data_IF_969578784738
#
_entry.id   IF_969578784738
#
_cell.length_a   1.000
_cell.length_b   1.000
_cell.length_c   1.000
_cell.angle_alpha   90.00
_cell.angle_beta   90.00
_cell.angle_gamma   90.00
#
_symmetry.space_group_name_H-M   'P 1'
#
loop_
_entity.id
_entity.type
_entity.pdbx_description
1 polymer ?
#
# COMPACT_ATOMS: atom_id res chain seq x y z
N UNK A 1 7.88 -28.01 -7.12
CA UNK A 1 7.48 -27.96 -8.33
C UNK A 1 6.55 -29.05 -8.27
N UNK A 2 5.62 -28.95 -8.81
CA UNK A 2 3.94 -29.73 -8.65
C UNK A 2 3.94 -30.18 -10.10
N UNK A 3 4.78 -31.28 -10.41
CA UNK A 3 4.73 -32.33 -11.85
C UNK A 3 3.01 -33.10 -11.75
N UNK A 4 1.77 -33.69 -11.60
CA UNK A 4 1.35 -34.23 -11.19
C UNK A 4 -0.06 -33.65 -10.52
N UNK A 5 -1.50 -33.87 -11.61
CA UNK A 5 -2.87 -33.35 -11.26
C UNK A 5 -2.85 -33.02 -9.73
N UNK A 6 -2.57 -34.03 -8.57
CA UNK A 6 -2.77 -34.14 -7.46
C UNK A 6 -2.11 -33.39 -7.04
N UNK A 7 -0.61 -33.18 -7.32
CA UNK A 7 0.31 -32.03 -6.91
C UNK A 7 -0.15 -30.67 -6.97
N UNK A 8 0.01 -30.68 -8.19
CA UNK A 8 -0.99 -29.13 -8.59
C UNK A 8 -2.08 -28.56 -7.76
N UNK A 9 -3.25 -29.60 -7.60
CA UNK A 9 -4.27 -29.19 -6.55
C UNK A 9 -3.88 -28.69 -5.50
N UNK A 10 -2.83 -29.84 -4.80
CA UNK A 10 -2.16 -29.83 -3.29
C UNK A 10 -1.93 -28.31 -3.27
N UNK A 11 -1.00 -28.14 -4.25
CA UNK A 11 0.11 -26.74 -4.10
C UNK A 11 -1.17 -25.40 -4.23
N UNK A 12 -2.06 -25.56 -4.80
CA UNK A 12 -2.92 -24.95 -5.18
C UNK A 12 -4.13 -24.30 -4.26
N UNK A 13 -4.24 -25.75 -3.00
CA UNK A 13 -5.17 -25.34 -1.78
C UNK A 13 -4.18 -24.70 -1.21
N UNK A 14 -2.64 -25.28 -0.96
CA UNK A 14 -1.77 -24.89 0.08
C UNK A 14 -1.62 -23.02 0.02
N UNK A 15 -2.26 -22.56 -1.24
CA UNK A 15 -1.71 -21.14 -1.29
C UNK A 15 -2.59 -20.57 -1.03
N UNK A 16 -4.34 -21.36 -1.46
CA UNK A 16 -5.45 -20.33 -0.69
C UNK A 16 -5.16 -20.57 0.73
N UNK A 17 -5.08 -21.47 1.46
CA UNK A 17 -4.62 -21.67 3.16
C UNK A 17 -3.83 -20.38 3.05
N UNK A 18 -2.59 -20.11 2.80
CA UNK A 18 -1.78 -19.23 3.11
C UNK A 18 -2.31 -17.97 2.99
N UNK A 19 -2.92 -17.62 1.85
CA UNK A 19 -3.59 -16.35 1.59
C UNK A 19 -4.77 -16.21 2.95
N UNK A 20 -5.54 -17.05 2.71
CA UNK A 20 -6.88 -17.23 4.18
C UNK A 20 -5.76 -16.66 5.56
N UNK A 21 -4.97 -17.39 5.81
CA UNK A 21 -3.99 -17.26 6.75
C UNK A 21 -3.56 -15.58 7.02
N UNK A 22 -3.02 -15.18 5.90
CA UNK A 22 -2.47 -13.69 5.87
C UNK A 22 -3.59 -12.99 6.11
N UNK A 23 -4.53 -12.88 5.38
CA UNK A 23 -5.68 -12.45 5.53
C UNK A 23 -6.58 -12.19 6.98
N UNK A 24 -6.58 -13.71 7.81
CA UNK A 24 -6.74 -13.56 8.79
C UNK A 24 -6.32 -13.10 9.66
N UNK A 25 -4.79 -12.60 9.63
CA UNK A 25 -3.81 -11.89 10.86
C UNK A 25 -4.37 -10.25 10.32
N UNK A 26 -4.28 -10.15 9.31
CA UNK A 26 -5.14 -8.70 9.81
C UNK A 26 -6.39 -8.52 9.71
N UNK A 27 -7.71 -9.10 9.36
CA UNK A 27 -9.00 -8.79 9.37
C UNK A 27 -9.26 -8.95 10.96
N UNK A 28 -8.69 -10.02 11.43
CA UNK A 28 -9.26 -10.13 13.03
C UNK A 28 -8.57 -9.08 13.61
N UNK A 29 -7.35 -8.74 13.68
CA UNK A 29 -7.05 -6.87 14.23
C UNK A 29 -7.95 -5.76 13.89
N UNK A 30 -8.08 -5.60 12.11
CA UNK A 30 -9.01 -4.49 11.96
C UNK A 30 -10.40 -4.49 12.19
N UNK A 31 -11.09 -5.81 12.35
CA UNK A 31 -12.29 -5.71 12.30
C UNK A 31 -12.81 -5.45 13.66
N UNK A 32 -12.06 -4.94 14.64
CA UNK A 32 -12.66 -4.44 16.40
C UNK A 32 -12.40 -3.05 16.54
N UNK A 33 -11.93 -2.16 15.21
CA UNK A 33 -11.74 -0.75 14.77
C UNK A 33 -13.01 -0.58 14.85
N UNK A 34 -13.45 0.79 16.05
CA UNK A 34 -14.55 2.00 14.88
C UNK A 34 -14.01 2.33 14.20
N UNK A 35 -14.93 3.51 13.62
CA UNK A 35 -14.28 4.04 12.16
C UNK A 35 -13.98 5.22 12.66
N UNK A 36 -13.94 5.93 13.66
CA UNK A 36 -13.19 6.58 14.11
C UNK A 36 -11.50 6.41 14.39
N UNK A 37 -11.18 5.16 14.54
CA UNK A 37 -10.14 4.28 14.71
C UNK A 37 -9.30 3.66 13.49
N UNK A 38 -10.28 3.80 12.23
CA UNK A 38 -9.52 4.16 10.71
C UNK A 38 -9.17 4.69 10.27
N UNK A 39 -7.77 4.85 10.06
CA UNK A 39 -7.17 6.32 9.41
C UNK A 39 -7.65 6.99 8.13
N UNK A 40 -7.79 7.78 7.67
CA UNK A 40 -8.30 8.31 6.52
C UNK A 40 -6.94 8.44 5.62
N UNK A 41 -7.40 7.84 4.35
CA UNK A 41 -5.86 7.49 3.17
C UNK A 41 -6.43 8.68 2.01
N UNK A 42 -5.24 9.38 1.90
CA UNK A 42 -5.17 9.77 0.41
C UNK A 42 -4.79 9.03 -0.34
N UNK A 43 -5.17 8.53 -1.59
CA UNK A 43 -4.20 7.30 -2.48
C UNK A 43 -3.97 8.35 -3.75
N UNK A 44 -2.60 8.92 -3.98
CA UNK A 44 -2.43 9.51 -4.94
C UNK A 44 -2.06 8.76 -5.83
N UNK A 45 -1.96 9.03 -7.44
CA UNK A 45 -1.49 8.22 -8.81
C UNK A 45 -0.36 9.01 -8.99
N UNK A 46 0.56 7.91 -9.31
CA UNK A 46 1.91 8.33 -10.14
C UNK A 46 1.89 9.89 -10.86
N UNK A 47 0.65 9.98 -11.57
CA UNK A 47 0.59 10.97 -12.80
C UNK A 47 0.57 12.53 -11.45
N UNK A 48 0.34 12.27 -10.49
CA UNK A 48 0.94 13.54 -9.35
C UNK A 48 1.95 13.89 -9.34
N UNK A 49 3.00 13.38 -9.72
CA UNK A 49 4.09 13.60 -9.77
C UNK A 49 4.66 14.99 -10.89
N UNK A 50 3.88 15.39 -11.70
CA UNK A 50 3.85 15.96 -12.78
C UNK A 50 3.03 16.81 -13.16
N UNK A 51 1.61 16.68 -12.27
CA UNK A 51 0.35 17.81 -12.45
C UNK A 51 -0.21 17.86 -11.49
N UNK A 52 -1.37 18.71 -11.56
CA UNK A 52 -2.41 18.77 -10.27
C UNK A 52 -2.71 16.75 -9.36
N UNK A 53 -2.91 17.04 -8.35
CA UNK A 53 -2.99 16.07 -7.71
C UNK A 53 -4.29 15.01 -8.60
N UNK A 54 -3.40 13.77 -9.07
CA UNK A 54 -4.38 12.58 -9.16
C UNK A 54 -4.79 11.72 -8.70
N UNK A 55 -6.03 11.43 -8.01
CA UNK A 55 -6.71 10.28 -6.99
C UNK A 55 -6.78 9.06 -7.11
N UNK A 56 -6.76 7.91 -6.47
CA UNK A 56 -7.32 6.55 -7.03
C UNK A 56 -8.54 6.72 -6.07
N UNK A 57 -9.49 6.48 -6.92
CA UNK A 57 -11.25 6.39 -6.03
C UNK A 57 -11.75 4.95 -6.08
N UNK A 58 -12.53 4.76 -5.20
CA UNK A 58 -13.31 3.54 -5.05
C UNK A 58 -13.06 2.18 -6.20
N UNK A 59 -13.45 2.16 -7.49
CA UNK A 59 -12.97 1.26 -7.89
C UNK A 59 -11.68 0.76 -8.18
N UNK A 60 -10.43 1.68 -7.37
CA UNK A 60 -9.25 1.36 -8.00
C UNK A 60 -8.75 -0.15 -6.53
N UNK A 61 -8.57 -0.97 -7.26
CA UNK A 61 -7.82 -2.33 -6.39
C UNK A 61 -6.87 -1.44 -5.19
N UNK A 62 -6.27 -0.31 -5.16
CA UNK A 62 -5.71 0.69 -3.94
C UNK A 62 -6.65 0.64 -2.97
N UNK A 63 -7.76 1.08 -2.87
CA UNK A 63 -9.12 1.38 -2.25
C UNK A 63 -9.41 -0.10 -1.63
N UNK A 64 -9.67 -1.41 -2.28
CA UNK A 64 -9.61 -2.52 -1.57
C UNK A 64 -8.58 -2.42 -0.49
N UNK A 65 -7.35 -2.16 -1.21
CA UNK A 65 -6.60 -2.61 -0.21
C UNK A 65 -6.22 -2.55 1.15
N UNK A 66 -6.39 -1.31 1.00
CA UNK A 66 -6.77 0.37 2.32
C UNK A 66 -7.86 -0.44 2.82
N UNK A 67 -9.01 -0.08 2.56
CA UNK A 67 -10.00 -1.28 3.50
C UNK A 67 -9.78 -2.50 3.97
N UNK A 68 -9.47 -3.13 3.24
CA UNK A 68 -8.87 -4.42 4.26
C UNK A 68 -7.87 -4.33 5.00
N UNK A 69 -6.94 -3.49 4.96
CA UNK A 69 -5.53 -2.92 6.02
C UNK A 69 -6.49 -2.15 7.38
N UNK A 70 -7.44 -1.76 6.91
CA UNK A 70 -7.93 -1.22 8.00
C UNK A 70 -8.17 0.55 8.22
N UNK A 71 -7.87 1.16 6.77
CA UNK A 71 -8.11 2.57 6.58
C UNK A 71 -9.51 2.69 5.68
N UNK A 72 -9.33 4.22 5.45
CA UNK A 72 -10.83 4.70 4.61
C UNK A 72 -10.42 5.56 3.36
N UNK A 73 -10.14 5.46 2.31
CA UNK A 73 -9.82 6.55 1.14
C UNK A 73 -10.87 7.19 1.26
N UNK A 74 -10.12 8.31 1.52
CA UNK A 74 -10.99 9.95 1.70
C UNK A 74 -11.98 10.02 -0.01
N UNK A 75 -11.62 9.79 -1.14
CA UNK A 75 -12.07 9.98 -2.39
C UNK A 75 -12.70 9.02 -3.22
N UNK A 76 -12.47 7.84 -2.06
CA UNK A 76 -13.78 6.79 -2.59
C UNK A 76 -14.76 6.64 -3.17
N UNK A 77 -15.85 7.96 -3.21
CA UNK A 77 -16.87 8.44 -3.68
C UNK A 77 -16.72 9.09 -5.28
N UNK A 78 -15.20 9.48 -5.07
CA UNK A 78 -15.33 10.12 -6.58
C UNK A 78 -15.68 9.51 -7.60
N UNK A 79 -15.67 9.97 -9.14
CA UNK A 79 -16.53 9.12 -10.06
C UNK A 79 -14.99 8.41 -10.71
N UNK A 80 -14.65 7.44 -11.84
CA UNK A 80 -14.29 7.01 -12.75
C UNK A 80 -13.07 6.05 -11.63
N UNK A 81 -11.85 5.71 -11.66
CA UNK A 81 -10.61 4.96 -11.54
C UNK A 81 -9.58 5.99 -10.91
N UNK A 82 -10.03 7.30 -11.45
CA UNK A 82 -8.62 7.91 -11.25
C UNK A 82 -9.27 9.41 -11.34
N UNK A 83 -9.52 10.26 -10.80
CA UNK A 83 -9.73 12.08 -10.68
C UNK A 83 -9.23 12.46 -10.09
N UNK A 84 -8.87 13.98 -10.74
CA UNK A 84 -8.30 15.31 -10.61
C UNK A 84 -8.85 15.68 -9.33
N UNK A 85 -8.37 16.27 -8.41
CA UNK A 85 -8.41 16.85 -7.40
C UNK A 85 -7.87 18.25 -7.08
N UNK A 86 -7.96 19.24 -6.64
CA UNK A 86 -7.36 20.26 -6.21
C UNK A 86 -6.73 20.19 -5.17
N UNK A 87 -5.47 20.77 -4.84
CA UNK A 87 -4.15 21.09 -3.81
C UNK A 87 -5.14 21.22 -2.60
N UNK A 88 -6.33 22.08 -2.57
CA UNK A 88 -7.33 22.64 -1.35
C UNK A 88 -8.42 21.35 -0.96
N UNK A 89 -8.38 20.64 -1.91
CA UNK A 89 -9.48 19.37 -1.72
C UNK A 89 -8.65 18.55 -0.62
N UNK A 90 -7.08 18.33 -0.89
CA UNK A 90 -6.49 17.44 -0.41
C UNK A 90 -6.17 18.02 1.33
N UNK A 91 -6.11 19.36 1.39
CA UNK A 91 -5.67 19.99 2.38
C UNK A 91 -6.75 20.02 3.51
N UNK A 92 -8.14 20.27 2.70
CA UNK A 92 -9.60 20.18 3.69
C UNK A 92 -9.75 19.00 4.11
N UNK A 93 -9.25 17.77 3.08
CA UNK A 93 -9.44 16.20 3.93
C UNK A 93 -8.29 16.03 5.21
N UNK A 94 -7.54 16.63 5.16
CA UNK A 94 -6.78 16.44 6.36
C UNK A 94 -5.98 14.95 6.71
N UNK A 95 -5.78 14.25 5.38
CA UNK A 95 -5.80 13.15 5.47
C UNK A 95 -4.76 11.67 6.80
N UNK A 96 -4.57 11.16 7.32
CA UNK A 96 -3.75 10.70 8.30
C UNK A 96 -2.95 10.09 7.84
N UNK A 97 -2.94 9.35 6.66
CA UNK A 97 -2.13 9.25 5.94
C UNK A 97 -1.98 9.50 4.26
N UNK A 98 -1.20 9.64 3.66
CA UNK A 98 -0.67 10.23 2.32
C UNK A 98 0.10 8.85 1.68
N UNK A 99 -0.30 7.95 0.59
CA UNK A 99 -0.20 6.89 -0.13
C UNK A 99 -0.26 7.13 -1.19
N UNK A 100 0.88 6.76 -1.85
CA UNK A 100 1.59 6.59 -3.68
C UNK A 100 1.63 5.53 -4.16
N UNK A 101 1.21 4.93 -5.00
CA UNK A 101 1.27 4.05 -6.08
C UNK A 101 2.84 4.55 -7.12
N UNK A 102 3.51 3.57 -6.39
CA UNK A 102 4.76 3.90 -7.49
C UNK A 102 5.29 3.10 -8.53
N UNK A 103 4.65 3.05 -9.29
CA UNK A 103 4.88 2.60 -10.39
C UNK A 103 5.59 2.64 -11.44
N UNK A 104 6.44 4.35 -10.64
CA UNK A 104 6.87 5.13 -11.56
C UNK A 104 8.56 5.71 -10.78
N UNK A 105 8.66 4.86 -9.34
CA UNK A 105 9.71 4.92 -8.60
C UNK A 105 10.69 3.94 -8.56
N UNK A 106 10.83 3.33 -9.73
CA UNK A 106 11.68 2.46 -9.52
C UNK A 106 11.82 1.68 -8.43
N UNK A 107 10.84 0.85 -8.50
CA UNK A 107 10.62 0.01 -6.85
C UNK A 107 9.88 -1.41 -7.36
N UNK A 108 10.27 -2.32 -6.52
CA UNK A 108 9.39 -3.63 -6.94
C UNK A 108 10.47 -4.44 -7.41
N UNK A 109 10.16 -5.69 -8.60
CA UNK A 109 11.08 -6.67 -7.96
C UNK A 109 12.48 -6.38 -8.37
N UNK A 110 13.30 -6.24 -9.54
CA UNK A 110 14.86 -6.09 -9.13
C UNK A 110 14.89 -4.86 -9.09
N UNK A 111 14.33 -4.31 -8.45
CA UNK A 111 14.31 -2.34 -8.36
C UNK A 111 14.33 -1.85 -7.11
N UNK A 112 15.73 -0.47 -6.51
CA UNK A 112 16.58 -0.14 -5.52
C UNK A 112 15.72 1.05 -5.45
N UNK A 113 15.55 1.80 -6.66
CA UNK A 113 15.30 3.13 -6.43
C UNK A 113 16.39 4.01 -6.35
N UNK A 114 17.14 3.42 -6.96
CA UNK A 114 18.89 3.65 -7.17
C UNK A 114 18.95 5.20 -7.54
N UNK A 115 17.89 5.90 -7.86
CA UNK A 115 18.07 7.13 -8.77
C UNK A 115 17.40 7.66 -7.54
N UNK A 116 16.88 7.59 -6.12
CA UNK A 116 16.70 8.20 -5.28
C UNK A 116 15.07 9.25 -5.49
N UNK A 117 14.51 8.62 -5.92
CA UNK A 117 12.99 8.98 -6.92
C UNK A 117 11.91 9.09 -5.36
N UNK A 118 11.90 8.10 -4.39
CA UNK A 118 11.60 8.02 -3.22
C UNK A 118 11.89 9.12 -2.61
N UNK A 119 12.66 9.54 -2.17
CA UNK A 119 13.56 10.56 -0.81
C UNK A 119 13.31 11.93 -1.53
N UNK A 120 13.43 12.25 -3.13
CA UNK A 120 12.89 13.21 -3.84
C UNK A 120 11.28 13.64 -3.99
N UNK A 121 10.79 12.57 -3.96
CA UNK A 121 8.99 12.87 -4.40
C UNK A 121 8.30 13.16 -2.72
N UNK A 122 8.62 12.85 -1.45
CA UNK A 122 8.60 13.27 -0.35
C UNK A 122 9.32 14.52 -0.22
N UNK A 123 10.18 15.10 -0.01
CA UNK A 123 10.42 16.28 -0.40
C UNK A 123 10.04 17.37 -1.00
N UNK A 124 9.47 16.87 -2.35
CA UNK A 124 8.52 17.85 -3.20
C UNK A 124 6.67 17.89 -2.75
N UNK A 125 6.49 16.52 -2.02
CA UNK A 125 5.18 16.60 -1.41
C UNK A 125 5.05 17.90 0.03
N UNK A 126 6.05 17.65 1.06
CA UNK A 126 6.50 18.61 2.16
C UNK A 126 6.60 19.70 1.89
N UNK A 127 6.89 19.91 0.72
CA UNK A 127 7.18 21.61 -0.08
C UNK A 127 6.30 22.22 -0.95
N UNK A 128 4.84 21.27 -1.07
CA UNK A 128 3.88 21.64 -1.10
C UNK A 128 3.15 22.87 -0.43
N UNK A 129 2.78 24.09 -1.19
CA UNK A 129 1.87 25.02 0.26
C UNK A 129 1.17 24.79 0.44
N UNK A 130 1.23 24.35 2.13
CA UNK A 130 0.35 23.88 3.25
C UNK A 130 0.39 22.38 3.48
N UNK A 131 1.05 21.81 2.95
CA UNK A 131 1.32 20.33 3.47
C UNK A 131 2.19 20.35 4.54
N UNK A 132 2.72 21.12 5.05
CA UNK A 132 3.02 21.33 6.51
C UNK A 132 2.25 21.43 7.70
N UNK A 133 0.81 21.67 7.57
CA UNK A 133 -0.09 21.42 8.73
C UNK A 133 -1.03 20.11 7.72
N UNK A 134 -0.70 19.18 7.20
CA UNK A 134 -1.24 17.78 6.79
C UNK A 134 -0.46 17.13 8.24
N UNK A 135 -1.65 16.73 8.65
CA UNK A 135 -1.74 15.44 9.59
C UNK A 135 -0.40 14.08 9.05
N UNK A 136 -0.65 13.73 7.93
CA UNK A 136 0.10 12.47 7.53
C UNK A 136 1.73 13.05 7.30
N UNK A 137 1.67 14.43 7.10
CA UNK A 137 3.17 15.27 6.62
C UNK A 137 3.59 15.37 8.03
N UNK A 138 3.31 15.84 9.46
CA UNK A 138 3.66 15.77 10.58
C UNK A 138 3.79 15.04 10.92
N UNK A 139 3.08 13.83 10.88
CA UNK A 139 3.90 12.55 11.69
C UNK A 139 4.20 11.91 10.96
N UNK A 140 4.86 11.71 9.75
CA UNK A 140 5.48 11.30 8.65
C UNK A 140 5.09 9.72 8.23
N UNK A 141 4.06 9.73 7.87
CA UNK A 141 2.67 8.85 7.83
C UNK A 141 2.67 9.08 6.12
N UNK A 142 4.14 8.92 5.92
CA UNK A 142 3.99 8.83 3.79
C UNK A 142 4.46 7.49 3.30
N UNK A 143 4.09 6.87 2.31
CA UNK A 143 4.12 5.94 1.88
C UNK A 143 4.39 5.64 0.45
N UNK A 144 5.24 5.15 -0.05
CA UNK A 144 5.18 5.14 -1.86
C UNK A 144 5.28 3.74 -1.81
N UNK A 145 3.99 2.81 -2.47
CA UNK A 145 4.39 1.37 -2.26
C UNK A 145 4.18 0.70 -4.11
N UNK A 146 4.89 -0.12 -4.21
CA UNK A 146 4.80 -0.52 -5.47
C UNK A 146 3.59 -0.86 -6.11
N UNK A 147 3.75 -0.36 -7.35
CA UNK A 147 2.04 -1.11 -7.86
C UNK A 147 1.69 -2.63 -7.99
N UNK A 148 2.88 -3.76 -7.71
CA UNK A 148 2.74 -5.02 -8.40
C UNK A 148 1.72 -5.47 -6.56
N UNK A 149 1.50 -4.71 -5.81
CA UNK A 149 0.90 -4.30 -4.71
C UNK A 149 -0.76 -4.45 -4.82
N UNK A 150 -0.97 -3.98 -5.94
CA UNK A 150 -1.89 -3.49 -6.87
C UNK A 150 -2.48 -5.11 -7.20
N UNK A 151 -1.93 -5.91 -7.48
CA UNK A 151 -1.86 -6.83 -8.67
C UNK A 151 -1.37 -8.20 -7.81
N UNK A 152 -0.93 -9.11 -7.74
CA UNK A 152 -0.22 -10.49 -7.83
C UNK A 152 0.30 -10.94 -6.39
N UNK A 153 0.24 -9.84 -5.94
CA UNK A 153 1.30 -9.45 -4.50
C UNK A 153 0.50 -8.97 -3.08
N UNK A 154 -0.67 -8.55 -3.32
CA UNK A 154 -1.49 -7.78 -2.80
C UNK A 154 -1.78 -8.70 -1.36
N UNK A 155 -2.07 -9.88 -1.31
CA UNK A 155 -2.49 -10.26 -0.25
C UNK A 155 -0.80 -10.60 0.31
N UNK A 156 0.37 -10.76 0.09
CA UNK A 156 1.51 -10.31 0.77
C UNK A 156 2.13 -9.26 1.22
N UNK A 157 1.74 -8.09 0.42
CA UNK A 157 1.50 -6.53 0.65
C UNK A 157 0.56 -6.48 1.82
N UNK A 158 -0.77 -7.13 1.68
CA UNK A 158 -1.57 -6.27 3.13
C UNK A 158 -0.79 -6.51 4.52
N UNK A 159 -0.29 -7.52 4.90
CA UNK A 159 0.36 -6.83 6.39
C UNK A 159 1.30 -5.96 6.27
N UNK A 160 1.98 -5.48 5.23
CA UNK A 160 3.08 -3.73 5.11
C UNK A 160 1.94 -2.62 5.36
N UNK A 161 0.65 -3.05 4.35
CA UNK A 161 -0.15 -1.37 4.63
C UNK A 161 -0.96 -1.80 5.97
N UNK A 162 -1.68 -2.97 6.63
CA UNK A 162 -2.03 -2.48 7.66
C UNK A 162 -0.55 -2.09 8.50
N UNK A 163 0.54 -2.23 8.33
CA UNK A 163 1.36 -2.21 9.77
C UNK A 163 1.87 -0.39 9.51
N UNK A 164 1.36 0.16 8.16
CA UNK A 164 1.72 1.08 8.22
C UNK A 164 0.70 2.10 8.77
N UNK A 165 -0.34 2.06 8.04
CA UNK A 165 -1.66 2.40 8.84
C UNK A 165 -2.12 2.07 10.49
N UNK A 166 -1.85 1.34 10.93
CA UNK A 166 -2.03 0.87 12.46
C UNK A 166 -0.33 0.42 13.12
N UNK A 167 0.92 1.05 13.30
CA UNK A 167 2.08 0.60 13.65
C UNK A 167 2.10 0.15 15.27
N UNK A 168 0.50 0.74 15.77
CA UNK A 168 0.76 -0.17 17.56
C UNK A 168 -0.03 -1.31 17.39
N UNK A 169 -1.15 -1.66 16.74
CA UNK A 169 -1.72 -2.45 15.83
C UNK A 169 -0.72 -3.86 15.52
N UNK A 170 -0.16 -3.25 14.72
CA UNK A 170 0.85 -4.16 13.94
C UNK A 170 2.76 -4.52 14.78
N UNK A 171 2.65 -4.06 15.85
CA UNK A 171 3.88 -3.81 16.24
C UNK A 171 4.80 -5.12 16.49
N UNK A 172 3.92 -6.35 16.58
CA UNK A 172 4.86 -7.58 16.92
C UNK A 172 4.59 -8.95 15.43
N UNK A 173 4.23 -7.85 14.15
CA UNK A 173 3.92 -8.76 12.89
C UNK A 173 5.21 -7.97 12.18
N UNK A 174 6.06 -9.29 11.58
CA UNK A 174 6.62 -9.14 10.15
C UNK A 174 6.69 -8.77 9.27
N UNK A 175 6.06 -8.24 8.65
CA UNK A 175 5.27 -7.65 7.16
C UNK A 175 6.65 -7.92 6.45
N UNK A 176 8.00 -8.08 6.16
CA UNK A 176 8.74 -8.14 5.49
C UNK A 176 8.84 -9.74 5.22
N UNK A 177 8.84 -10.59 5.88
CA UNK A 177 8.19 -11.83 6.24
C UNK A 177 7.97 -12.64 5.34
N UNK A 178 6.58 -11.89 4.95
CA UNK A 178 5.50 -12.32 4.10
C UNK A 178 5.61 -11.86 2.40
N UNK A 179 6.64 -10.40 2.09
CA UNK A 179 7.11 -10.56 1.02
C UNK A 179 8.14 -11.29 0.50
N UNK A 180 8.83 -11.82 1.41
CA UNK A 180 10.11 -12.78 1.27
C UNK A 180 9.62 -14.10 1.18
N UNK A 181 8.47 -14.83 1.77
CA UNK A 181 7.93 -15.50 1.91
C UNK A 181 7.02 -16.07 0.07
N UNK A 182 6.82 -14.82 -0.32
CA UNK A 182 6.13 -14.94 -1.30
C UNK A 182 7.15 -15.25 -2.49
N UNK A 183 8.73 -14.60 -2.41
CA UNK A 183 9.48 -15.06 -3.25
C UNK A 183 9.85 -16.30 -3.04
N UNK A 184 10.77 -16.89 -2.01
CA UNK A 184 11.44 -18.12 -1.88
C UNK A 184 10.05 -19.16 -2.04
N UNK A 185 9.07 -19.28 -1.29
CA UNK A 185 7.96 -20.26 -1.56
C UNK A 185 7.65 -20.80 -3.24
N UNK A 186 6.86 -19.63 -3.30
CA UNK A 186 6.41 -19.69 -4.83
C UNK A 186 7.78 -19.46 -6.36
N UNK A 187 8.51 -18.70 -6.38
CA UNK A 187 9.14 -18.42 -7.23
C UNK A 187 10.86 -19.37 -6.67
N UNK A 188 10.99 -19.71 -5.47
CA UNK A 188 12.34 -20.40 -5.47
C UNK A 188 13.69 -19.34 -5.60
N UNK A 189 13.51 -18.24 -5.18
CA UNK A 189 14.71 -17.14 -5.17
C UNK A 189 14.45 -16.06 -4.40
N UNK A 190 15.49 -15.20 -3.67
CA UNK A 190 15.69 -14.21 -2.56
C UNK A 190 14.66 -12.90 -3.02
N UNK A 191 13.99 -12.35 -2.08
CA UNK A 191 13.69 -10.95 -2.59
C UNK A 191 14.89 -10.22 -2.63
N UNK A 192 14.78 -9.03 -3.57
CA UNK A 192 15.95 -8.47 -3.84
C UNK A 192 15.81 -7.22 -3.94
N UNK A 193 14.27 -6.82 -4.46
CA UNK A 193 13.99 -5.50 -4.86
C UNK A 193 13.26 -4.78 -3.61
N UNK A 194 13.20 -3.66 -3.41
CA UNK A 194 12.18 -2.81 -2.60
C UNK A 194 11.17 -2.10 -2.82
N UNK A 195 10.11 -2.54 -2.25
CA UNK A 195 9.01 -2.49 -2.76
C UNK A 195 8.07 -1.64 -1.57
N UNK A 196 8.50 -0.96 -0.63
CA UNK A 196 8.20 -0.14 -0.09
C UNK A 196 9.21 1.07 0.13
N UNK A 197 8.72 2.82 -0.14
CA UNK A 197 9.37 3.79 0.69
C UNK A 197 8.56 4.57 1.66
N UNK A 198 9.22 4.68 2.66
CA UNK A 198 8.84 5.75 4.00
C UNK A 198 9.93 6.81 3.94
N UNK A 199 9.32 7.83 4.36
CA UNK A 199 10.38 8.90 4.62
C UNK A 199 11.17 8.98 5.80
#
# INVERSE_FOLDING_TARGET
HCHTRRQRQMCIRDRFNEFDAIEEIVSNRVSSLESSERPSVVIEHHASLVRDPVVLTGTSQWTDLVSMAGGDNVFADLPGHTTHVDMEEILNANPDVLMFDGIVFDIGFNSYDEEGKCPTHFDYIIERTGFDNVEAVIDNRMAIMSGEFAGPMMIHGLPTLAKIMHPELFSDVDAESYLDDYFSKYHGVERIGKFVCSP
#
